data_IF_099205144159
#
_entry.id   IF_099205144159
#
_cell.length_a   1.000
_cell.length_b   1.000
_cell.length_c   1.000
_cell.angle_alpha   90.00
_cell.angle_beta   90.00
_cell.angle_gamma   90.00
#
_symmetry.space_group_name_H-M   'P 1'
#
loop_
_entity.id
_entity.type
_entity.pdbx_description
1 polymer ?
#
# COMPACT_ATOMS: atom_id res chain seq x y z
N UNK A 1 -10.04 -5.68 -7.85
CA UNK A 1 -8.37 -6.43 -7.73
C UNK A 1 -8.37 -7.22 -6.04
N UNK A 2 -7.77 -8.37 -6.34
CA UNK A 2 -7.52 -9.28 -5.13
C UNK A 2 -6.70 -9.26 -4.07
N UNK A 3 -7.01 -9.91 -3.27
CA UNK A 3 -6.18 -9.35 -1.73
C UNK A 3 -4.75 -10.58 -1.87
N UNK A 4 -4.67 -11.33 -2.66
CA UNK A 4 -3.38 -11.65 -3.17
C UNK A 4 -2.69 -10.85 -3.59
N UNK A 5 -2.52 -9.84 -4.38
CA UNK A 5 -2.28 -8.89 -5.25
C UNK A 5 -1.56 -8.06 -3.88
N UNK A 6 -2.29 -7.55 -2.88
CA UNK A 6 -1.67 -6.85 -1.79
C UNK A 6 -0.47 -7.49 -0.87
N UNK A 7 -1.34 -9.09 -0.62
CA UNK A 7 -0.57 -9.72 -0.12
C UNK A 7 1.34 -9.71 -1.01
N UNK A 8 1.11 -10.60 -1.99
CA UNK A 8 2.23 -10.24 -2.61
C UNK A 8 3.43 -9.10 -3.11
N UNK A 9 2.72 -7.65 -2.68
CA UNK A 9 3.12 -6.56 -2.88
C UNK A 9 3.98 -6.50 -0.97
N UNK A 10 2.77 -7.00 0.00
CA UNK A 10 3.75 -6.92 1.32
C UNK A 10 4.89 -8.12 1.28
N UNK A 11 4.53 -8.81 1.14
CA UNK A 11 5.73 -9.59 0.87
C UNK A 11 7.18 -9.56 0.12
N UNK A 12 6.75 -8.70 -1.03
CA UNK A 12 7.84 -8.09 -2.19
C UNK A 12 9.07 -7.33 -1.01
N UNK A 13 8.18 -6.67 0.18
CA UNK A 13 9.15 -5.83 1.21
C UNK A 13 9.61 -4.79 0.20
N UNK A 14 9.09 -4.60 -1.14
CA UNK A 14 9.45 -3.09 -1.55
C UNK A 14 8.22 -2.13 -1.28
N UNK A 15 8.38 -0.84 -1.14
CA UNK A 15 7.43 0.21 -1.08
C UNK A 15 6.43 0.23 -2.46
N UNK A 16 4.86 0.48 -1.67
CA UNK A 16 4.19 0.67 -2.94
C UNK A 16 3.10 1.46 -2.78
N UNK A 17 2.34 1.98 -3.38
CA UNK A 17 1.43 3.39 -3.12
C UNK A 17 -0.15 2.08 -3.47
N UNK A 18 -0.99 2.30 -2.45
CA UNK A 18 -2.52 1.72 -2.68
C UNK A 18 -3.25 3.09 -3.34
N UNK A 19 -3.77 3.12 -4.41
CA UNK A 19 -5.07 3.91 -4.95
C UNK A 19 -6.23 3.63 -5.12
N UNK A 20 -7.13 4.48 -4.45
CA UNK A 20 -8.58 4.57 -4.20
C UNK A 20 -9.64 5.30 -5.67
N UNK A 21 -10.56 4.29 -5.30
CA UNK A 21 -11.47 5.38 -5.95
C UNK A 21 -11.99 6.59 -6.33
N UNK A 22 -11.79 7.07 -5.05
CA UNK A 22 -12.06 8.80 -4.20
C UNK A 22 -11.05 9.27 -4.89
N UNK A 23 -10.18 8.98 -5.59
CA UNK A 23 -8.43 9.33 -6.13
C UNK A 23 -7.63 9.09 -4.92
N UNK A 24 -7.64 8.87 -4.01
CA UNK A 24 -6.56 9.06 -2.79
C UNK A 24 -5.47 7.93 -2.67
N UNK A 25 -4.78 8.26 -2.41
CA UNK A 25 -3.47 7.85 -2.66
C UNK A 25 -2.44 7.32 -1.02
N UNK A 26 -1.80 6.06 -0.88
CA UNK A 26 -1.42 5.87 0.34
C UNK A 26 -0.42 4.74 0.39
N UNK A 27 0.96 5.83 0.62
CA UNK A 27 2.04 5.47 0.47
C UNK A 27 2.18 4.02 1.64
N UNK A 28 2.63 3.11 1.57
CA UNK A 28 3.24 2.02 2.36
C UNK A 28 4.09 1.75 2.49
N UNK A 29 5.97 2.47 2.70
CA UNK A 29 7.16 2.26 3.18
C UNK A 29 7.51 0.96 3.60
N UNK A 30 6.76 0.14 4.36
CA UNK A 30 7.20 -1.09 5.01
C UNK A 30 5.92 -1.92 5.11
N UNK A 31 6.01 -3.58 5.32
CA UNK A 31 4.88 -4.49 6.10
C UNK A 31 4.49 -4.19 7.08
N UNK A 32 4.32 -3.33 8.00
CA UNK A 32 4.15 -2.63 9.46
C UNK A 32 3.37 -1.55 9.20
N UNK A 33 3.79 -0.97 8.24
CA UNK A 33 2.61 0.08 8.28
C UNK A 33 1.05 -0.82 7.86
N UNK A 34 1.15 -1.44 7.21
CA UNK A 34 -0.30 -2.70 6.74
C UNK A 34 -0.84 -3.47 7.08
N UNK A 35 -2.34 -3.30 8.18
CA UNK A 35 -2.69 -4.97 8.76
C UNK A 35 -4.34 -4.88 8.08
N UNK A 36 -4.66 -6.30 8.38
CA UNK A 36 -5.96 -6.44 7.63
C UNK A 36 -7.24 -7.30 8.56
N UNK A 37 -7.99 -6.55 8.38
CA UNK A 37 -8.97 -7.64 9.46
C UNK A 37 -9.12 -9.36 9.17
N UNK A 38 -9.78 -9.48 10.01
CA UNK A 38 -9.79 -10.85 10.16
C UNK A 38 -10.56 -11.47 8.92
N UNK A 39 -11.31 -10.34 8.14
CA UNK A 39 -11.96 -11.04 6.84
C UNK A 39 -11.07 -10.66 5.91
N UNK A 40 -10.36 -9.91 5.67
CA UNK A 40 -9.56 -9.66 4.49
C UNK A 40 -10.56 -8.50 3.21
N UNK A 41 -11.32 -7.98 4.46
CA UNK A 41 -12.14 -7.19 3.68
C UNK A 41 -11.65 -5.49 3.28
N UNK A 42 -11.09 -5.57 4.29
CA UNK A 42 -10.10 -4.13 4.82
C UNK A 42 -8.69 -4.02 5.30
N UNK A 43 -8.25 -2.84 4.56
CA UNK A 43 -6.99 -3.05 5.23
C UNK A 43 -6.62 -1.78 6.08
N UNK A 44 -5.51 -1.74 6.91
CA UNK A 44 -5.49 -0.75 8.01
C UNK A 44 -4.29 -0.82 7.60
N UNK A 45 -3.75 1.08 7.00
CA UNK A 45 -2.83 1.80 6.78
C UNK A 45 -2.57 2.46 7.96
N UNK A 46 -1.52 2.99 8.77
CA UNK A 46 -0.31 3.36 8.92
C UNK A 46 0.51 4.69 8.21
N UNK A 47 -0.12 6.03 8.83
CA UNK A 47 1.12 7.06 8.50
C UNK A 47 2.48 7.51 9.37
N UNK A 48 3.38 7.87 8.81
CA UNK A 48 4.47 8.02 9.36
C UNK A 48 4.14 9.30 10.40
N UNK A 49 2.83 10.41 10.00
CA UNK A 49 1.93 10.72 10.94
C UNK A 49 1.46 10.88 12.18
N UNK A 50 1.24 9.31 12.38
CA UNK A 50 0.47 8.38 13.58
C UNK A 50 -1.08 8.82 12.77
N UNK A 51 -1.25 8.85 11.75
CA UNK A 51 -2.93 8.65 11.24
C UNK A 51 -3.04 7.28 11.01
N UNK A 52 -4.26 6.47 11.22
CA UNK A 52 -5.30 5.31 10.75
C UNK A 52 -5.98 5.72 10.12
N UNK A 53 -6.02 5.03 8.41
CA UNK A 53 -7.30 5.02 7.53
C UNK A 53 -7.24 3.68 7.44
N UNK A 54 -8.52 3.41 7.24
CA UNK A 54 -9.36 2.27 7.31
C UNK A 54 -10.22 2.12 5.86
N UNK A 55 -9.17 1.23 5.15
CA UNK A 55 -9.39 1.13 3.65
C UNK A 55 -10.05 0.13 3.21
N UNK A 56 -11.40 0.45 2.63
CA UNK A 56 -12.08 -1.09 1.83
C UNK A 56 -11.88 -1.82 0.62
N UNK A 57 -11.25 -2.56 0.97
CA UNK A 57 -10.25 -3.32 -0.78
C UNK A 57 -11.67 -3.49 -1.67
N UNK A 58 -12.61 -3.34 -1.83
CA UNK A 58 -13.49 -2.74 -2.58
C UNK A 58 -13.57 -1.62 -3.55
N UNK A 59 -13.13 -0.52 -2.77
CA UNK A 59 -12.83 0.44 -3.29
C UNK A 59 -11.36 0.78 -3.98
N UNK A 60 -10.23 -0.16 -3.41
CA UNK A 60 -9.24 -0.33 -4.18
C UNK A 60 -9.12 0.00 -5.87
N UNK A 61 -8.70 0.72 -6.32
CA UNK A 61 -8.06 0.74 -7.77
C UNK A 61 -7.04 0.10 -8.44
N UNK A 62 -5.73 0.37 -8.05
CA UNK A 62 -5.06 0.29 -7.92
C UNK A 62 -3.57 -0.05 -6.75
N UNK A 63 -2.83 -0.65 -7.25
CA UNK A 63 -1.21 -1.08 -6.68
C UNK A 63 -0.11 -0.44 -7.57
N UNK A 64 0.68 0.14 -6.94
CA UNK A 64 1.74 0.69 -7.87
C UNK A 64 3.38 0.38 -6.93
N UNK A 65 4.02 0.20 -7.37
CA UNK A 65 5.68 -0.18 -6.75
C UNK A 65 6.10 1.10 -6.88
N UNK A 66 6.43 2.00 -5.85
CA UNK A 66 7.61 2.86 -6.09
C UNK A 66 8.49 2.19 -5.85
N UNK A 67 9.52 2.33 -7.29
CA UNK A 67 10.68 2.25 -7.24
C UNK A 67 11.30 3.20 -5.98
N UNK A 68 11.69 2.89 -5.31
CA UNK A 68 12.87 3.77 -4.30
C UNK A 68 13.81 4.56 -5.44
N UNK A 69 13.61 5.62 -5.54
CA UNK A 69 14.66 6.79 -6.31
C UNK A 69 15.50 6.07 -6.96
N UNK A 70 15.81 5.49 -7.81
CA UNK A 70 17.51 5.24 -8.59
C UNK A 70 17.92 6.05 -8.47
N UNK A 71 18.77 5.96 -7.37
CA UNK A 71 20.27 7.42 -7.63
C UNK A 71 20.56 7.03 -9.28
N UNK A 72 20.24 7.98 -9.90
CA UNK A 72 21.01 7.96 -11.21
C UNK A 72 22.37 8.78 -10.68
N UNK A 73 22.66 7.65 -11.07
CA UNK A 73 24.31 7.25 -11.77
C UNK A 73 24.82 8.48 -12.45
N UNK A 74 24.88 9.96 -11.96
CA UNK A 74 25.21 10.72 -12.86
C UNK A 74 26.95 10.20 -13.22
N UNK A 75 26.94 10.18 -14.32
CA UNK A 75 28.26 9.90 -15.15
C UNK A 75 29.71 10.38 -15.00
#
# INVERSE_FOLDING_TARGET
MTYENLKSAIESHQPFEIRMADGERYLIPHPDFIAFTRKRTTAIVSTEDGMVHHLPLITMTGISYSAAPEEVEEK
#
